data_IF_868436648783
#
_entry.id   IF_868436648783
#
_cell.length_a   1.000
_cell.length_b   1.000
_cell.length_c   1.000
_cell.angle_alpha   90.00
_cell.angle_beta   90.00
_cell.angle_gamma   90.00
#
_symmetry.space_group_name_H-M   'P 1'
#
loop_
_entity.id
_entity.type
_entity.pdbx_description
1 polymer ?
#
# COMPACT_ATOMS: atom_id res chain seq x y z
N UNK A 1 3.79 -10.63 -32.83
CA UNK A 1 3.68 -9.28 -33.05
C UNK A 1 3.40 -9.26 -34.92
N UNK A 2 2.13 -8.27 -35.09
CA UNK A 2 1.77 -7.96 -36.35
C UNK A 2 2.89 -7.12 -37.16
N UNK A 3 2.25 -7.29 -38.39
CA UNK A 3 3.24 -6.59 -38.92
C UNK A 3 2.61 -5.10 -39.20
N UNK A 4 1.51 -4.64 -38.77
CA UNK A 4 1.07 -3.33 -38.06
C UNK A 4 1.53 -2.62 -37.07
N UNK A 5 1.67 -3.42 -36.00
CA UNK A 5 2.26 -3.28 -34.82
C UNK A 5 3.55 -2.94 -34.91
N UNK A 6 4.29 -3.79 -35.76
CA UNK A 6 5.89 -3.23 -35.94
C UNK A 6 6.02 -1.92 -36.88
N UNK A 7 4.87 -1.39 -37.74
CA UNK A 7 5.20 0.06 -38.77
C UNK A 7 4.43 1.05 -37.64
N UNK A 8 3.57 0.40 -36.76
CA UNK A 8 3.20 1.65 -35.53
C UNK A 8 4.57 2.62 -34.51
N UNK A 9 5.05 1.31 -33.80
CA UNK A 9 5.93 1.29 -32.92
C UNK A 9 7.19 1.78 -33.86
N UNK A 10 8.09 1.94 -34.91
CA UNK A 10 8.72 2.44 -35.81
C UNK A 10 8.23 3.81 -35.86
N UNK A 11 6.89 3.90 -36.50
CA UNK A 11 6.66 5.62 -36.02
C UNK A 11 6.63 6.64 -35.25
N UNK A 12 6.44 5.46 -34.00
CA UNK A 12 6.55 6.02 -32.64
C UNK A 12 8.03 6.22 -32.46
N UNK A 13 8.95 5.84 -32.55
CA UNK A 13 10.42 5.71 -32.49
C UNK A 13 10.93 6.88 -33.11
N UNK A 14 10.55 7.27 -34.62
CA UNK A 14 10.87 8.53 -35.32
C UNK A 14 9.99 9.32 -35.18
N UNK A 15 9.05 9.85 -34.38
CA UNK A 15 8.28 11.02 -33.72
C UNK A 15 9.26 10.88 -32.45
N UNK A 16 8.97 10.35 -31.45
CA UNK A 16 10.08 10.27 -30.23
C UNK A 16 11.36 11.07 -30.22
N UNK A 17 11.80 10.79 -31.60
CA UNK A 17 13.35 11.22 -31.87
C UNK A 17 13.48 12.78 -32.31
N UNK A 18 11.87 13.04 -33.42
CA UNK A 18 11.70 14.40 -33.22
C UNK A 18 11.62 15.41 -32.41
N UNK A 19 10.74 14.77 -31.21
CA UNK A 19 10.52 15.59 -30.23
C UNK A 19 11.47 16.15 -29.46
N UNK A 20 12.19 14.50 -28.75
CA UNK A 20 13.48 14.89 -28.13
C UNK A 20 14.81 16.04 -28.79
N UNK A 21 14.73 15.85 -30.27
CA UNK A 21 15.46 16.99 -31.08
C UNK A 21 15.24 18.39 -30.33
N UNK A 22 13.73 18.38 -30.83
CA UNK A 22 12.90 20.11 -30.79
C UNK A 22 13.37 20.21 -28.90
N UNK A 23 13.38 19.74 -27.95
CA UNK A 23 13.71 20.05 -26.47
C UNK A 23 14.85 20.10 -26.47
N UNK A 24 16.27 19.43 -27.06
CA UNK A 24 16.96 19.36 -27.11
C UNK A 24 17.61 21.09 -27.91
N UNK A 25 16.57 21.73 -28.53
CA UNK A 25 16.36 22.81 -28.96
C UNK A 25 15.75 23.64 -27.78
N UNK A 26 15.61 23.91 -26.35
CA UNK A 26 14.90 24.80 -25.72
C UNK A 26 13.60 24.74 -26.14
N UNK A 27 13.16 23.92 -26.86
CA UNK A 27 11.28 24.03 -27.46
C UNK A 27 10.73 23.49 -26.20
N UNK A 28 9.39 23.74 -26.35
CA UNK A 28 8.67 22.65 -25.96
C UNK A 28 7.36 22.23 -26.84
N UNK A 29 7.65 21.22 -27.59
CA UNK A 29 7.24 20.34 -28.11
C UNK A 29 5.07 20.02 -27.58
N UNK A 30 4.34 20.43 -28.83
CA UNK A 30 2.76 20.11 -27.90
C UNK A 30 2.71 18.85 -29.56
N UNK A 31 2.01 17.81 -28.99
CA UNK A 31 1.71 16.77 -30.28
C UNK A 31 0.09 17.40 -30.36
N UNK A 32 -0.08 17.47 -31.52
CA UNK A 32 -1.61 18.33 -31.89
C UNK A 32 -2.05 16.76 -32.86
N UNK A 33 -3.45 16.23 -32.33
CA UNK A 33 -3.99 15.83 -33.11
C UNK A 33 -5.27 16.24 -33.67
N UNK A 34 -5.12 15.68 -35.63
CA UNK A 34 -5.85 16.94 -36.36
C UNK A 34 -6.95 16.12 -36.45
N UNK A 35 -7.91 16.92 -37.06
CA UNK A 35 -9.67 16.22 -37.44
C UNK A 35 -9.38 15.24 -38.34
N UNK A 36 -8.41 15.05 -39.15
CA UNK A 36 -8.33 14.80 -40.53
C UNK A 36 -7.51 13.33 -40.21
N UNK A 37 -6.59 13.13 -39.02
CA UNK A 37 -5.75 11.94 -38.60
C UNK A 37 -6.53 10.42 -38.65
N UNK A 38 -5.66 10.30 -39.53
CA UNK A 38 -6.17 8.20 -39.55
C UNK A 38 -6.37 7.72 -37.78
N UNK A 39 -6.90 6.48 -37.80
CA UNK A 39 -6.53 5.67 -36.26
C UNK A 39 -5.18 5.38 -35.91
N UNK A 40 -4.70 5.42 -36.81
CA UNK A 40 -3.16 4.62 -36.96
C UNK A 40 -2.41 6.05 -36.44
N UNK A 41 -2.48 6.84 -37.23
CA UNK A 41 -1.85 8.18 -36.92
C UNK A 41 -2.20 9.15 -35.00
N UNK A 42 -3.18 8.76 -34.79
CA UNK A 42 -4.23 9.28 -33.67
C UNK A 42 -3.02 7.61 -32.57
N UNK A 43 -3.16 7.23 -33.02
CA UNK A 43 -2.78 6.07 -31.82
C UNK A 43 -1.30 6.50 -31.72
N UNK A 44 -0.24 6.62 -32.84
CA UNK A 44 1.22 7.24 -32.89
C UNK A 44 1.26 8.67 -31.85
N UNK A 45 0.46 9.35 -31.96
CA UNK A 45 0.80 10.39 -31.54
C UNK A 45 0.78 10.39 -30.38
N UNK A 46 -0.50 9.39 -30.00
CA UNK A 46 -1.36 9.00 -28.39
C UNK A 46 0.11 8.44 -27.62
N UNK A 47 1.12 7.65 -28.41
CA UNK A 47 2.06 6.71 -27.69
C UNK A 47 3.12 7.52 -27.15
N UNK A 48 3.20 8.87 -28.60
CA UNK A 48 4.39 9.23 -28.89
C UNK A 48 4.41 10.26 -27.71
N UNK A 49 3.18 11.09 -26.82
CA UNK A 49 2.68 12.25 -26.20
C UNK A 49 3.01 11.19 -24.62
N UNK A 50 2.69 10.23 -24.47
CA UNK A 50 2.95 9.24 -23.77
C UNK A 50 4.64 8.81 -23.09
N UNK A 51 5.14 8.68 -24.34
CA UNK A 51 6.56 8.41 -23.70
C UNK A 51 7.35 9.16 -23.62
N UNK A 52 6.84 10.89 -24.97
CA UNK A 52 7.66 11.99 -24.55
C UNK A 52 7.27 12.67 -23.15
N UNK A 53 6.24 12.70 -22.60
CA UNK A 53 5.28 13.70 -22.11
C UNK A 53 4.76 15.13 -22.20
N UNK A 54 5.19 15.06 -23.62
CA UNK A 54 5.10 16.22 -24.49
C UNK A 54 3.01 15.99 -24.71
N UNK A 55 2.62 17.51 -24.26
CA UNK A 55 1.34 17.90 -23.73
C UNK A 55 0.50 17.09 -25.17
N UNK A 56 -0.55 16.68 -25.08
CA UNK A 56 -1.19 15.99 -26.70
C UNK A 56 -2.77 17.28 -26.86
N UNK A 57 -2.33 18.19 -27.65
CA UNK A 57 -3.65 18.89 -27.80
C UNK A 57 -4.76 17.84 -28.95
N UNK A 58 -5.84 17.97 -28.76
CA UNK A 58 -7.20 17.55 -29.05
C UNK A 58 -8.35 18.56 -29.44
N UNK A 59 -8.20 19.01 -30.68
CA UNK A 59 -8.95 20.33 -30.76
C UNK A 59 -8.79 21.59 -29.67
N UNK A 60 -9.62 21.91 -28.97
CA UNK A 60 -9.41 23.16 -27.82
C UNK A 60 -8.64 22.62 -26.84
N UNK A 61 -8.87 21.16 -26.49
CA UNK A 61 -8.61 20.87 -25.13
C UNK A 61 -6.74 19.98 -25.46
N UNK A 62 -5.93 20.33 -24.12
CA UNK A 62 -4.77 20.01 -23.88
C UNK A 62 -5.04 18.81 -22.87
N UNK A 63 -4.22 17.68 -23.09
CA UNK A 63 -3.96 16.20 -22.42
C UNK A 63 -2.91 16.13 -21.82
N UNK A 64 -2.67 15.88 -20.74
CA UNK A 64 -1.02 15.46 -20.38
C UNK A 64 -1.08 13.92 -20.29
N UNK A 65 -0.99 12.53 -21.00
CA UNK A 65 -1.40 11.78 -20.58
C UNK A 65 -0.26 10.98 -20.21
N UNK A 66 0.88 11.31 -19.83
CA UNK A 66 1.98 10.77 -18.95
C UNK A 66 1.49 11.76 -17.21
N UNK A 67 1.24 12.61 -17.39
CA UNK A 67 0.37 12.84 -15.61
C UNK A 67 -1.10 12.75 -15.55
N UNK A 68 -1.63 11.64 -16.40
CA UNK A 68 -2.95 10.65 -15.85
C UNK A 68 -2.64 9.96 -15.80
N UNK A 69 -1.11 8.91 -16.34
CA UNK A 69 -0.83 7.74 -15.70
C UNK A 69 -0.23 7.89 -14.14
N UNK A 70 1.22 8.96 -13.97
CA UNK A 70 1.25 9.41 -12.58
C UNK A 70 0.75 9.59 -11.82
N UNK A 71 -0.83 10.23 -11.88
CA UNK A 71 -1.93 10.20 -11.17
C UNK A 71 -2.99 9.04 -10.72
N UNK A 72 -2.47 7.78 -11.93
CA UNK A 72 -3.05 6.73 -11.60
C UNK A 72 -2.16 5.59 -11.08
N UNK A 73 -1.22 6.19 -11.17
CA UNK A 73 0.00 5.41 -10.33
C UNK A 73 0.23 6.03 -8.91
N UNK A 74 0.37 7.05 -8.64
CA UNK A 74 0.40 7.52 -7.64
C UNK A 74 -1.45 6.79 -6.79
N UNK A 75 -2.24 6.99 -7.09
CA UNK A 75 -3.53 6.59 -6.47
C UNK A 75 -3.51 5.28 -6.14
N UNK A 76 -2.89 4.39 -6.91
CA UNK A 76 -3.10 3.13 -6.78
C UNK A 76 -1.91 2.40 -6.02
N UNK A 77 -0.68 3.20 -5.80
CA UNK A 77 0.50 3.07 -4.62
C UNK A 77 -0.33 3.70 -3.29
N UNK A 78 -1.07 4.28 -2.91
CA UNK A 78 -1.71 4.91 -1.94
C UNK A 78 -2.82 3.53 -1.51
N UNK A 79 -3.88 3.26 -2.47
CA UNK A 79 -4.35 1.84 -2.41
C UNK A 79 -3.77 0.90 -1.81
N UNK A 80 -2.82 0.57 -2.40
CA UNK A 80 -1.62 -0.70 -2.57
C UNK A 80 -0.98 -0.77 -0.74
N UNK A 81 -0.92 0.90 0.13
CA UNK A 81 -0.44 1.15 0.95
C UNK A 81 -0.95 0.60 1.73
N UNK A 82 -2.30 0.99 1.46
CA UNK A 82 -3.32 0.50 2.87
C UNK A 82 -3.95 -0.76 2.45
N UNK A 83 -3.36 -1.33 1.74
CA UNK A 83 -3.51 -2.73 1.99
C UNK A 83 -1.97 -3.53 2.38
N UNK A 84 -1.28 -2.85 2.88
CA UNK A 84 0.22 -2.99 3.83
C UNK A 84 1.23 -3.52 2.76
N UNK A 85 1.04 -3.31 1.41
CA UNK A 85 2.05 -3.96 0.07
C UNK A 85 3.34 -3.11 0.24
N UNK A 86 3.82 -2.60 1.13
CA UNK A 86 5.26 -1.41 1.03
C UNK A 86 5.99 -1.41 0.14
N UNK A 87 6.39 -2.93 -0.36
CA UNK A 87 7.07 -2.65 -1.86
C UNK A 87 6.68 -2.13 -2.75
N UNK A 88 5.45 -3.02 -2.74
CA UNK A 88 4.66 -2.83 -4.39
C UNK A 88 4.15 -1.09 -4.61
N UNK A 89 3.71 -0.74 -2.86
CA UNK A 89 3.28 0.73 -3.14
C UNK A 89 4.22 1.86 -3.60
N UNK A 90 5.45 1.33 -3.12
CA UNK A 90 6.63 2.04 -3.44
C UNK A 90 7.33 2.24 -4.76
N UNK A 91 6.86 1.00 -5.39
CA UNK A 91 7.14 0.71 -6.77
C UNK A 91 6.26 1.28 -7.68
N UNK A 92 4.99 1.75 -7.51
CA UNK A 92 3.83 2.40 -8.03
C UNK A 92 4.52 3.86 -7.79
N UNK A 93 4.23 4.36 -6.45
CA UNK A 93 4.92 5.68 -6.16
C UNK A 93 6.29 6.22 -6.74
N UNK A 94 7.06 5.25 -6.89
CA UNK A 94 8.41 5.74 -7.96
C UNK A 94 8.04 5.70 -9.47
N UNK A 95 7.38 5.35 -9.97
CA UNK A 95 6.43 4.73 -11.18
C UNK A 95 5.93 6.72 -11.29
N UNK A 96 5.14 7.02 -10.21
CA UNK A 96 4.40 8.27 -10.38
C UNK A 96 5.07 9.53 -10.52
N UNK A 97 6.08 9.45 -9.75
CA UNK A 97 7.39 9.88 -9.42
C UNK A 97 8.28 10.73 -10.54
N UNK A 98 8.50 9.52 -11.81
CA UNK A 98 9.49 9.42 -12.51
C UNK A 98 8.25 10.40 -13.62
N UNK A 99 7.01 10.04 -13.63
CA UNK A 99 6.29 10.48 -14.77
C UNK A 99 5.84 11.90 -14.44
N UNK A 100 5.30 12.43 -13.57
CA UNK A 100 4.58 13.84 -13.11
C UNK A 100 5.87 14.60 -13.00
N UNK A 101 5.92 16.02 -13.64
CA UNK A 101 5.96 17.18 -13.90
C UNK A 101 5.27 18.41 -12.68
N UNK A 102 4.13 17.48 -12.14
CA UNK A 102 3.13 18.46 -11.18
C UNK A 102 3.85 18.23 -10.04
N UNK A 103 3.95 19.84 -9.68
CA UNK A 103 4.91 20.00 -8.10
C UNK A 103 3.87 19.48 -7.52
N UNK A 104 2.88 19.84 -7.20
CA UNK A 104 1.96 19.62 -6.11
C UNK A 104 1.66 17.83 -6.05
N UNK A 105 1.87 16.85 -6.93
CA UNK A 105 1.83 15.61 -7.14
C UNK A 105 2.87 15.51 -6.50
N UNK A 106 4.36 15.87 -6.66
CA UNK A 106 5.80 15.27 -6.83
C UNK A 106 5.52 15.62 -5.04
N UNK A 107 5.27 16.55 -4.37
CA UNK A 107 4.62 16.53 -2.81
C UNK A 107 4.16 15.83 -2.66
N UNK A 108 3.36 15.20 -2.61
CA UNK A 108 2.22 14.48 -2.34
C UNK A 108 2.83 12.72 -2.47
N UNK A 109 3.15 12.33 -4.13
CA UNK A 109 4.33 11.22 -3.50
C UNK A 109 5.60 10.95 -2.78
N UNK A 110 6.53 12.16 -2.56
CA UNK A 110 7.38 12.41 -1.55
C UNK A 110 6.71 12.29 -0.02
N UNK A 111 5.52 12.53 0.56
CA UNK A 111 4.75 12.58 1.58
C UNK A 111 4.54 11.51 1.64
N UNK A 112 3.83 10.31 0.57
CA UNK A 112 3.22 8.71 0.65
C UNK A 112 4.46 8.08 0.58
N UNK A 113 5.73 8.21 0.25
CA UNK A 113 6.66 7.59 0.34
C UNK A 113 7.57 7.06 1.80
N UNK A 114 7.53 8.68 2.50
CA UNK A 114 7.63 8.91 3.90
C UNK A 114 6.65 7.94 4.87
N UNK A 115 5.20 8.17 4.78
CA UNK A 115 4.44 7.72 5.54
C UNK A 115 4.44 6.23 5.07
N UNK A 116 4.78 5.48 3.88
CA UNK A 116 4.70 4.49 3.70
C UNK A 116 5.81 3.93 4.43
N UNK A 117 7.32 4.47 4.27
CA UNK A 117 8.21 3.73 5.56
C UNK A 117 7.87 3.97 7.22
N UNK A 118 7.60 5.10 7.17
CA UNK A 118 7.08 5.23 8.66
C UNK A 118 5.73 3.66 8.79
N UNK A 119 5.02 3.64 8.32
CA UNK A 119 3.71 2.69 8.41
C UNK A 119 4.54 1.34 8.78
N UNK A 120 5.41 1.24 7.42
CA UNK A 120 6.28 -0.40 7.94
C UNK A 120 7.16 -0.68 8.81
N UNK A 121 7.52 0.41 9.13
CA UNK A 121 8.46 0.39 10.51
C UNK A 121 7.65 0.03 11.68
N UNK A 122 6.57 0.86 12.03
CA UNK A 122 5.36 0.65 13.07
C UNK A 122 4.98 -0.88 13.11
N UNK A 123 4.47 -1.13 11.91
CA UNK A 123 4.29 -2.68 11.74
C UNK A 123 5.36 -4.01 12.20
N UNK A 124 6.37 -3.29 11.27
CA UNK A 124 7.72 -4.24 11.63
C UNK A 124 8.08 -4.23 12.98
N UNK A 125 7.57 -3.69 13.77
CA UNK A 125 7.89 -3.41 15.28
C UNK A 125 7.91 -4.88 15.91
N UNK A 126 8.81 -5.01 16.89
CA UNK A 126 8.39 -6.15 17.91
C UNK A 126 7.29 -5.75 18.48
N UNK A 127 6.67 -6.25 19.20
CA UNK A 127 5.46 -5.75 20.13
C UNK A 127 5.79 -5.50 21.60
N UNK A 128 6.75 -5.94 22.00
CA UNK A 128 7.56 -6.26 23.44
C UNK A 128 8.99 -4.96 23.19
N UNK A 129 9.50 -4.50 22.16
CA UNK A 129 10.43 -3.67 21.45
C UNK A 129 9.57 -2.38 20.73
N UNK A 130 8.80 -1.67 21.37
CA UNK A 130 8.19 -0.40 20.79
C UNK A 130 9.03 0.45 20.79
N UNK A 131 9.09 1.10 19.44
CA UNK A 131 10.35 2.09 18.96
C UNK A 131 10.38 3.05 19.79
N UNK A 132 10.99 3.56 20.62
CA UNK A 132 12.10 4.50 21.39
C UNK A 132 12.82 4.95 20.23
N UNK A 133 12.98 4.71 19.05
CA UNK A 133 13.36 5.27 18.09
C UNK A 133 12.66 6.41 17.15
N UNK A 134 11.20 6.19 17.13
CA UNK A 134 10.35 6.96 16.18
C UNK A 134 10.16 7.87 16.67
N UNK A 135 9.96 8.65 17.76
CA UNK A 135 9.69 9.89 18.09
C UNK A 135 9.91 10.89 17.49
N UNK A 136 11.49 11.04 17.13
CA UNK A 136 11.81 12.13 15.78
C UNK A 136 11.40 11.63 14.64
N UNK A 137 11.25 10.26 13.66
CA UNK A 137 10.58 10.24 12.42
C UNK A 137 8.97 10.47 12.57
N UNK A 138 8.69 10.76 13.27
CA UNK A 138 7.08 11.47 13.58
C UNK A 138 7.75 13.39 13.41
N UNK A 139 8.27 13.35 14.07
CA UNK A 139 8.85 14.82 14.09
C UNK A 139 9.10 15.63 12.84
N UNK A 140 10.01 14.72 12.59
CA UNK A 140 10.65 15.42 11.27
C UNK A 140 9.48 14.89 9.94
N UNK A 141 8.43 14.27 9.74
CA UNK A 141 7.29 13.89 9.01
C UNK A 141 6.64 15.08 8.88
N UNK A 142 6.11 15.48 10.32
CA UNK A 142 5.31 16.61 10.83
C UNK A 142 5.77 18.27 10.08
N UNK A 143 7.47 18.17 10.33
CA UNK A 143 8.12 19.09 10.04
C UNK A 143 7.99 19.43 8.54
N UNK A 144 8.40 18.17 7.66
CA UNK A 144 8.49 18.21 6.80
C UNK A 144 6.84 18.78 5.68
N UNK A 145 5.74 18.33 6.24
CA UNK A 145 4.87 18.32 5.88
C UNK A 145 4.41 20.29 6.14
N UNK A 146 4.66 20.50 7.08
CA UNK A 146 4.61 22.31 7.44
C UNK A 146 5.61 22.84 6.23
N UNK A 147 6.03 22.22 5.61
CA UNK A 147 6.93 23.01 4.42
C UNK A 147 6.81 22.63 3.01
N UNK A 148 6.03 22.12 3.22
CA UNK A 148 5.15 21.65 1.89
C UNK A 148 4.39 23.16 1.11
N UNK A 149 4.68 23.83 0.08
CA UNK A 149 4.15 25.51 0.16
C UNK A 149 3.10 24.90 -1.14
N UNK A 150 2.83 23.73 -1.43
CA UNK A 150 1.74 23.77 -2.39
C UNK A 150 0.37 22.94 -1.96
N UNK A 151 0.71 22.42 -0.74
CA UNK A 151 -0.50 22.56 0.10
C UNK A 151 -1.42 23.29 0.33
N UNK A 152 -2.61 23.36 0.26
CA UNK A 152 -3.60 24.19 0.96
C UNK A 152 -3.14 23.33 2.78
N UNK A 153 -3.50 24.84 3.60
CA UNK A 153 -3.47 24.50 5.03
C UNK A 153 -4.32 23.49 5.39
N UNK A 154 -6.34 23.18 4.81
CA UNK A 154 -6.45 22.40 5.38
C UNK A 154 -6.08 21.04 4.72
N UNK A 155 -5.53 20.35 3.43
CA UNK A 155 -4.56 19.44 3.50
C UNK A 155 -3.19 19.54 4.29
N UNK A 156 -2.71 19.95 4.63
CA UNK A 156 -1.41 20.35 5.49
C UNK A 156 -2.27 19.72 7.58
N UNK A 157 -3.15 20.38 7.94
CA UNK A 157 -3.72 20.05 8.91
C UNK A 157 -4.00 18.50 8.86
N UNK A 158 -4.77 18.29 7.63
CA UNK A 158 -5.03 16.98 7.49
C UNK A 158 -4.13 15.54 7.79
N UNK A 159 -2.93 16.04 6.96
CA UNK A 159 -1.99 15.36 7.26
C UNK A 159 -0.98 14.79 8.32
N UNK A 160 -1.31 15.69 9.19
CA UNK A 160 -0.58 16.45 10.50
C UNK A 160 -1.37 15.52 11.48
N UNK A 161 -2.91 15.85 11.04
CA UNK A 161 -3.79 14.95 12.38
C UNK A 161 -4.01 13.59 11.98
N UNK A 162 -3.25 12.89 10.81
CA UNK A 162 -3.25 11.15 10.66
C UNK A 162 -1.61 10.72 10.96
N UNK A 163 -0.77 12.01 10.81
CA UNK A 163 0.60 11.14 11.63
C UNK A 163 0.70 11.23 13.00
N UNK A 164 -0.08 12.30 13.62
CA UNK A 164 -0.23 12.32 14.78
C UNK A 164 -1.32 11.41 15.48
N UNK A 165 -2.38 11.03 14.82
CA UNK A 165 -3.32 9.74 15.19
C UNK A 165 -2.54 8.52 15.14
N UNK A 166 -1.86 7.91 14.08
CA UNK A 166 -0.39 7.10 14.18
C UNK A 166 0.83 6.99 15.47
N UNK A 167 0.91 8.34 16.04
CA UNK A 167 1.67 8.43 17.01
C UNK A 167 1.15 7.96 18.21
N UNK A 168 -0.29 8.23 18.15
CA UNK A 168 -1.03 7.56 19.50
C UNK A 168 -0.99 6.59 19.52
N UNK A 169 -1.38 6.15 18.73
CA UNK A 169 -1.52 4.46 18.25
C UNK A 169 -0.06 3.85 18.69
N UNK A 170 0.87 4.31 18.47
CA UNK A 170 2.19 4.09 19.10
C UNK A 170 2.79 3.77 19.99
N UNK A 171 2.18 5.17 20.90
CA UNK A 171 2.62 5.23 22.74
C UNK A 171 1.65 4.14 23.34
N UNK A 172 0.44 4.10 22.75
CA UNK A 172 -0.66 2.77 23.65
C UNK A 172 -0.13 1.83 23.32
N UNK A 173 0.75 1.11 22.21
CA UNK A 173 1.44 0.22 21.42
C UNK A 173 2.38 -0.14 23.08
N UNK A 174 3.28 0.87 23.38
CA UNK A 174 4.17 1.11 24.13
C UNK A 174 3.74 0.73 25.85
N UNK A 175 2.42 1.46 25.81
CA UNK A 175 1.93 1.20 27.08
C UNK A 175 1.23 -0.50 27.71
N UNK A 176 0.80 -0.88 26.39
CA UNK A 176 1.14 -2.41 26.36
C UNK A 176 -0.50 -2.40 25.85
N UNK A 177 -1.90 -1.71 25.13
CA UNK A 177 -2.32 -2.06 24.42
C UNK A 177 -2.87 -3.05 23.89
N UNK A 178 -3.42 -4.09 24.30
CA UNK A 178 -3.81 -5.37 23.99
C UNK A 178 -4.53 -5.72 22.36
N UNK A 179 -5.64 -4.52 22.36
CA UNK A 179 -6.36 -4.91 20.83
C UNK A 179 -5.49 -3.99 19.91
N UNK A 180 -4.77 -2.76 20.72
CA UNK A 180 -3.97 -2.39 19.24
C UNK A 180 -2.64 -3.13 19.16
N UNK A 181 -2.06 -4.12 19.71
CA UNK A 181 -1.37 -5.03 19.99
C UNK A 181 -1.49 -6.19 18.81
N UNK A 182 -2.96 -6.55 19.37
CA UNK A 182 -3.76 -7.89 18.16
C UNK A 182 -3.68 -7.08 17.05
N UNK A 183 -4.18 -5.89 16.74
CA UNK A 183 -4.27 -5.42 15.27
C UNK A 183 -3.38 -5.41 14.51
N UNK A 184 -2.02 -4.83 15.31
CA UNK A 184 -0.46 -4.96 14.88
C UNK A 184 -0.01 -5.89 14.25
N UNK A 185 -0.55 -7.19 14.94
CA UNK A 185 -0.23 -8.38 14.70
C UNK A 185 -0.92 -9.29 13.45
N UNK A 186 -2.02 -8.67 13.54
CA UNK A 186 -3.04 -8.88 12.39
C UNK A 186 -2.55 -8.09 10.72
N UNK A 187 -2.15 -6.79 11.30
CA UNK A 187 -1.14 -6.49 9.99
C UNK A 187 -0.22 -7.17 9.48
N UNK A 188 0.59 -7.98 10.47
CA UNK A 188 1.76 -8.69 9.53
C UNK A 188 1.02 -10.24 9.14
N UNK A 189 0.16 -10.95 9.67
CA UNK A 189 -0.79 -12.02 9.11
C UNK A 189 -1.06 -11.62 7.66
N UNK A 190 -1.63 -10.47 7.61
CA UNK A 190 -2.13 -10.04 5.99
C UNK A 190 -0.58 -9.70 5.00
N UNK A 191 -0.20 -9.24 5.91
CA UNK A 191 1.39 -8.93 4.88
C UNK A 191 2.33 -10.45 4.46
N UNK A 192 2.27 -10.89 5.46
CA UNK A 192 3.03 -12.47 5.17
C UNK A 192 1.90 -13.47 4.14
N UNK A 193 0.98 -13.68 3.85
CA UNK A 193 0.05 -13.87 3.65
C UNK A 193 -0.06 -13.97 1.79
N UNK A 194 0.00 -12.23 1.66
CA UNK A 194 0.17 -11.62 0.35
C UNK A 194 1.54 -11.89 -0.26
N UNK A 195 2.52 -11.98 0.41
CA UNK A 195 3.96 -12.40 0.10
C UNK A 195 3.87 -13.71 0.08
N UNK A 196 2.95 -14.68 0.55
CA UNK A 196 2.82 -16.31 -0.04
C UNK A 196 4.00 -16.70 1.57
N UNK A 197 4.42 -16.33 2.31
CA UNK A 197 5.24 -16.46 3.84
C UNK A 197 4.30 -17.49 4.75
N UNK A 198 3.43 -18.36 4.25
CA UNK A 198 2.46 -19.28 4.96
C UNK A 198 3.18 -19.39 6.52
N UNK A 199 3.79 -20.18 6.72
CA UNK A 199 4.71 -20.30 8.09
C UNK A 199 4.44 -19.01 8.90
N UNK A 200 4.83 -17.98 8.13
CA UNK A 200 5.32 -16.64 9.33
C UNK A 200 4.23 -16.46 9.16
N UNK A 201 3.32 -16.08 8.34
CA UNK A 201 1.41 -16.01 8.78
C UNK A 201 0.98 -16.94 9.71
N UNK A 202 0.95 -18.28 9.97
CA UNK A 202 0.67 -18.69 11.23
C UNK A 202 1.32 -19.02 12.59
N UNK A 203 2.70 -18.07 12.57
CA UNK A 203 3.34 -17.52 13.58
C UNK A 203 2.83 -15.97 14.65
N UNK A 204 2.38 -15.59 13.49
CA UNK A 204 1.75 -14.37 13.76
C UNK A 204 0.21 -14.30 14.53
N UNK A 205 -0.67 -15.76 13.68
CA UNK A 205 -1.70 -15.59 13.50
C UNK A 205 -1.41 -16.69 15.47
N UNK A 206 -1.00 -17.58 15.98
CA UNK A 206 -0.25 -18.04 17.14
C UNK A 206 0.13 -16.86 18.24
N UNK A 207 0.88 -15.92 17.69
CA UNK A 207 1.04 -14.80 18.60
C UNK A 207 0.04 -14.04 18.99
N UNK A 208 -1.15 -14.32 18.23
CA UNK A 208 -2.56 -13.17 17.99
C UNK A 208 -3.26 -14.30 19.19
N UNK A 209 -3.35 -15.64 18.98
CA UNK A 209 -4.10 -16.39 19.99
C UNK A 209 -3.41 -16.86 21.51
N UNK A 210 -2.25 -16.77 21.38
CA UNK A 210 -1.20 -16.42 22.96
C UNK A 210 -1.65 -15.35 23.63
N UNK A 211 -1.32 -14.12 22.86
CA UNK A 211 -2.35 -12.71 23.36
C UNK A 211 -3.37 -12.65 24.12
N UNK A 212 -4.29 -13.53 23.47
CA UNK A 212 -5.92 -13.72 23.84
C UNK A 212 -6.23 -14.98 24.36
N UNK A 213 -5.34 -15.46 24.63
CA UNK A 213 -5.84 -16.69 25.07
C UNK A 213 -6.46 -17.39 25.79
N UNK A 214 -6.66 -16.92 26.98
CA UNK A 214 -8.32 -17.05 27.82
C UNK A 214 -9.42 -17.12 27.04
N UNK A 215 -9.80 -15.80 26.31
CA UNK A 215 -10.88 -15.59 25.61
C UNK A 215 -11.13 -16.79 24.82
N UNK A 216 -9.66 -17.00 23.99
CA UNK A 216 -10.05 -18.34 22.77
C UNK A 216 -10.18 -19.42 23.50
N UNK A 217 -9.65 -19.58 24.17
CA UNK A 217 -9.97 -21.29 24.67
C UNK A 217 -11.61 -21.37 24.99
N UNK A 218 -11.89 -20.08 26.02
CA UNK A 218 -13.28 -20.26 26.49
C UNK A 218 -14.25 -20.22 25.31
N UNK A 219 -14.01 -19.17 24.03
CA UNK A 219 -14.74 -19.74 22.61
C UNK A 219 -14.38 -21.16 22.45
N UNK A 220 -13.32 -21.52 22.03
CA UNK A 220 -13.36 -22.87 21.81
C UNK A 220 -13.97 -24.31 22.52
N UNK A 221 -14.53 -23.91 23.36
CA UNK A 221 -15.18 -24.91 24.04
C UNK A 221 -16.00 -25.04 23.36
N UNK A 222 -17.21 -24.29 22.95
CA UNK A 222 -18.19 -24.14 22.44
C UNK A 222 -17.88 -23.88 20.60
N UNK A 223 -16.98 -23.49 20.28
CA UNK A 223 -17.00 -23.38 19.19
C UNK A 223 -16.20 -24.88 18.69
N UNK A 224 -16.43 -25.49 17.93
CA UNK A 224 -15.48 -26.89 16.94
C UNK A 224 -14.80 -26.28 16.02
N UNK A 225 -15.19 -25.22 15.48
CA UNK A 225 -14.26 -24.73 13.72
C UNK A 225 -13.15 -24.11 14.65
N UNK A 226 -13.42 -23.73 15.74
CA UNK A 226 -12.20 -22.63 16.19
C UNK A 226 -11.53 -24.05 16.77
N UNK A 227 -11.90 -24.57 17.87
CA UNK A 227 -11.03 -25.75 18.35
C UNK A 227 -10.14 -26.54 17.74
N UNK A 228 -10.98 -27.30 16.22
CA UNK A 228 -10.35 -27.42 15.05
C UNK A 228 -9.12 -26.66 14.81
N UNK A 229 -9.34 -25.25 14.36
CA UNK A 229 -8.03 -24.40 13.93
C UNK A 229 -7.22 -23.95 15.15
N UNK A 230 -7.61 -23.85 16.02
CA UNK A 230 -6.24 -23.64 17.04
C UNK A 230 -5.50 -25.00 17.05
N UNK A 231 -5.97 -26.19 17.60
CA UNK A 231 -5.36 -27.10 17.45
C UNK A 231 -4.18 -27.46 15.91
N UNK A 232 -5.21 -27.23 15.02
CA UNK A 232 -4.41 -26.86 13.68
C UNK A 232 -3.24 -26.40 13.27
N UNK A 233 -3.34 -24.89 13.93
CA UNK A 233 -2.11 -24.21 13.87
C UNK A 233 -1.41 -24.57 15.12
N UNK A 234 -1.18 -24.90 16.06
CA UNK A 234 -0.50 -25.41 17.29
C UNK A 234 0.19 -26.36 16.67
N UNK A 235 -0.16 -28.00 16.49
CA UNK A 235 0.53 -28.54 15.15
C UNK A 235 1.58 -28.47 14.10
N UNK A 236 0.98 -27.39 13.48
CA UNK A 236 1.86 -27.04 12.42
C UNK A 236 2.71 -26.22 12.43
N UNK A 237 2.52 -25.64 13.98
CA UNK A 237 3.91 -24.76 14.27
C UNK A 237 4.95 -25.47 14.81
N UNK A 238 4.60 -26.63 16.04
CA UNK A 238 5.04 -27.70 16.46
C UNK A 238 6.06 -28.06 15.19
N UNK A 239 5.41 -28.90 14.18
CA UNK A 239 5.96 -29.43 13.27
C UNK A 239 7.20 -29.01 12.53
N UNK A 240 6.80 -27.64 12.33
CA UNK A 240 7.88 -26.70 11.26
C UNK A 240 8.97 -26.35 12.27
N UNK A 241 8.99 -26.14 13.43
CA UNK A 241 9.47 -25.09 14.37
C UNK A 241 10.70 -26.70 15.51
N UNK A 242 10.11 -27.30 15.47
CA UNK A 242 10.87 -28.68 15.69
C UNK A 242 10.98 -28.72 17.16
N UNK A 243 9.32 -28.38 17.63
CA UNK A 243 9.44 -28.71 19.22
C UNK A 243 8.81 -29.80 19.68
N UNK A 244 8.88 -31.14 18.52
CA UNK A 244 8.73 -32.38 18.87
C UNK A 244 7.10 -32.93 19.02
N UNK A 245 7.04 -33.88 18.89
CA UNK A 245 6.02 -35.48 18.81
C UNK A 245 4.60 -35.65 18.32
N UNK A 246 4.71 -36.59 17.33
CA UNK A 246 3.79 -37.43 15.99
C UNK A 246 2.50 -37.52 16.90
N UNK A 247 1.56 -37.45 15.63
CA UNK A 247 0.45 -38.00 15.74
C UNK A 247 -0.64 -36.95 14.52
N UNK A 248 -1.27 -38.57 13.74
CA UNK A 248 -2.00 -38.15 12.38
C UNK A 248 -2.71 -36.80 12.67
N UNK A 249 -2.39 -36.38 11.37
CA UNK A 249 -2.41 -35.32 10.51
C UNK A 249 -4.26 -35.11 10.37
N UNK A 250 -5.17 -33.93 11.01
CA UNK A 250 -6.12 -34.00 10.30
C UNK A 250 -5.92 -32.90 8.89
N UNK A 251 -7.14 -33.13 8.13
CA UNK A 251 -6.98 -31.95 6.81
C UNK A 251 -6.66 -30.76 7.20
N UNK A 252 -5.76 -29.91 6.75
CA UNK A 252 -5.42 -29.04 7.43
C UNK A 252 -5.97 -27.64 6.42
N UNK A 253 -6.66 -26.78 7.23
CA UNK A 253 -7.25 -25.39 6.99
C UNK A 253 -6.25 -24.81 6.63
N UNK A 254 -6.45 -24.13 5.22
CA UNK A 254 -5.39 -23.08 4.85
C UNK A 254 -5.01 -22.10 6.22
N UNK A 255 -3.80 -21.18 5.52
CA UNK A 255 -3.77 -20.12 6.61
C UNK A 255 -4.36 -18.71 6.09
N UNK A 256 -5.22 -18.96 5.15
CA UNK A 256 -6.42 -18.03 4.91
C UNK A 256 -7.53 -18.09 5.32
N UNK A 257 -8.06 -19.46 5.65
CA UNK A 257 -9.50 -20.09 6.54
C UNK A 257 -8.73 -19.60 7.88
N UNK A 258 -7.76 -19.86 8.17
CA UNK A 258 -6.95 -19.42 9.67
C UNK A 258 -7.30 -18.06 9.65
N UNK A 259 -6.74 -16.95 8.95
CA UNK A 259 -7.35 -15.97 8.94
C UNK A 259 -8.45 -15.19 8.81
N UNK A 260 -8.91 -15.89 8.54
CA UNK A 260 -10.65 -15.58 8.21
C UNK A 260 -11.32 -16.06 9.54
N UNK A 261 -11.72 -17.20 10.30
CA UNK A 261 -11.61 -17.57 11.54
C UNK A 261 -11.37 -16.63 12.48
N UNK A 262 -10.03 -16.04 12.68
CA UNK A 262 -9.25 -15.56 13.65
C UNK A 262 -10.09 -13.86 13.78
N UNK A 263 -10.26 -13.10 12.32
CA UNK A 263 -11.11 -12.54 12.25
C UNK A 263 -12.33 -12.19 12.48
N UNK A 264 -13.04 -13.44 12.38
CA UNK A 264 -14.71 -13.28 12.44
C UNK A 264 -14.36 -13.56 14.71
N UNK A 265 -13.88 -13.89 15.24
CA UNK A 265 -14.26 -14.44 16.41
C UNK A 265 -12.94 -13.16 17.09
N UNK A 266 -12.27 -12.28 16.83
CA UNK A 266 -11.65 -10.97 16.97
C UNK A 266 -12.71 -10.05 16.92
N UNK A 267 -13.65 -9.94 16.14
CA UNK A 267 -14.96 -8.94 15.48
C UNK A 267 -15.71 -9.47 16.89
N UNK A 268 -16.10 -10.62 16.89
CA UNK A 268 -16.51 -10.78 18.79
C UNK A 268 -16.06 -10.59 20.09
N UNK A 269 -14.95 -10.84 20.25
CA UNK A 269 -14.01 -10.78 21.25
C UNK A 269 -13.68 -9.12 21.49
N UNK A 270 -13.85 -8.00 20.62
CA UNK A 270 -13.70 -6.71 20.99
C UNK A 270 -14.92 -5.95 20.62
N UNK A 271 -15.55 -6.74 19.89
CA UNK A 271 -16.97 -6.16 19.89
C UNK A 271 -17.41 -5.08 19.03
N UNK A 272 -16.26 -5.20 17.57
CA UNK A 272 -16.33 -3.82 16.32
C UNK A 272 -15.62 -4.88 15.25
N UNK A 273 -15.96 -4.20 14.39
CA UNK A 273 -15.55 -4.80 13.00
C UNK A 273 -13.88 -4.97 12.90
N UNK A 274 -13.53 -5.58 13.29
CA UNK A 274 -11.91 -5.76 13.89
C UNK A 274 -11.04 -5.14 12.78
N UNK A 275 -11.20 -6.00 11.64
CA UNK A 275 -10.56 -5.45 9.98
C UNK A 275 -10.51 -4.22 9.52
N UNK A 276 -11.97 -3.59 9.64
CA UNK A 276 -11.86 -2.09 9.39
C UNK A 276 -11.31 -1.34 10.64
N UNK A 277 -11.87 -1.12 11.26
CA UNK A 277 -10.97 -0.83 12.54
C UNK A 277 -9.07 -0.83 12.57
N UNK A 278 -9.13 -2.16 12.36
CA UNK A 278 -7.15 -2.25 11.70
C UNK A 278 -6.89 -1.74 10.81
N UNK A 279 -7.27 -1.39 9.54
CA UNK A 279 -7.19 -0.55 8.47
C UNK A 279 -7.49 0.88 9.06
N UNK A 280 -8.34 1.01 9.28
CA UNK A 280 -8.79 2.55 9.79
C UNK A 280 -6.94 3.30 10.66
N UNK A 281 -6.65 2.27 11.72
CA UNK A 281 -5.70 2.73 12.38
C UNK A 281 -4.11 2.58 11.83
N UNK A 282 -3.84 1.70 10.76
CA UNK A 282 -3.05 1.28 10.32
C UNK A 282 -2.98 1.79 8.89
N UNK A 283 -3.63 3.25 8.44
CA UNK A 283 -3.34 3.29 6.92
C UNK A 283 -3.95 4.77 7.01
N UNK A 284 -3.15 5.34 5.55
CA UNK A 284 -3.24 6.86 5.15
C UNK A 284 -4.44 7.23 4.22
N UNK A 285 -5.28 7.69 4.48
CA UNK A 285 -6.19 8.53 4.07
C UNK A 285 -5.85 9.60 2.48
N UNK A 286 -5.94 9.53 1.46
CA UNK A 286 -5.40 10.85 0.59
C UNK A 286 -6.88 12.01 1.15
N UNK A 287 -6.19 13.06 1.12
CA UNK A 287 -6.97 14.47 1.07
C UNK A 287 -7.45 14.37 -0.09
N UNK A 288 -8.95 14.96 -0.05
CA UNK A 288 -10.11 14.96 -1.01
C UNK A 288 -10.84 16.70 -0.52
N UNK A 289 -10.83 17.67 -0.92
CA UNK A 289 -11.27 18.94 -0.80
C UNK A 289 -12.87 18.52 -1.31
N UNK A 290 -13.50 18.93 0.34
CA UNK A 290 -15.15 18.66 0.05
C UNK A 290 -15.67 20.12 -0.19
#
# INVERSE_FOLDING_TARGET
MSKKQKEILNAVKEETEIIESERYNSKDPIITIKPDDTQDETIIKLITAERTGAPLKYGKEFLNPVEDIAGRSFNNGVRILNSWLFKKSNDYLAEAAIKTNDQLLQQRITLFKQLSNLLDQVIAAQPDKVLKRTSKVFVDINSSIKKYDLFSKSEIQFYIKAVDSLQKIVVQLDEGDKELKTQQLLCKVSISLANKEYLAANIWLYRIYLLNKEIFDNLASDDKILSKALKNLQMHIENETGLKEHLDMPTMASAFDLNTIFIDHLTSIYDKEFLEITKKNFSFSVYRES
#
